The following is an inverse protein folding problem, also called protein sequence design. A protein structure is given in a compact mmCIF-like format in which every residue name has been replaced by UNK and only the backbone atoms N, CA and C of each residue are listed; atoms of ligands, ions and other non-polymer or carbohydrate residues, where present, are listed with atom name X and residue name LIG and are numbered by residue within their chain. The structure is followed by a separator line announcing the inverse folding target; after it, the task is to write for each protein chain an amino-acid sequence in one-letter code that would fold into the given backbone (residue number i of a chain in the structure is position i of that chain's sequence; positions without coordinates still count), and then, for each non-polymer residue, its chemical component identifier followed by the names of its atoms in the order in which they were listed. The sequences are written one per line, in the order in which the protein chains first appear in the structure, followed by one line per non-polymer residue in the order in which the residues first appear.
data_IF_568126956081
#
_entry.id   IF_568126956081
#
_cell.length_a   1.000
_cell.length_b   1.000
_cell.length_c   1.000
_cell.angle_alpha   90.00
_cell.angle_beta   90.00
_cell.angle_gamma   90.00
#
_symmetry.space_group_name_H-M   'P 1'
#
loop_
_entity.id
_entity.type
_entity.pdbx_description
1 polymer ?
#
# COMPACT_ATOMS: atom_id res chain seq x y z
N UNK A 1 8.10 20.36 -10.71
CA UNK A 1 7.95 18.97 -11.16
C UNK A 1 6.64 18.31 -10.48
N UNK A 2 6.12 17.41 -11.12
CA UNK A 2 4.92 16.74 -10.60
C UNK A 2 5.65 14.74 -10.48
N UNK A 3 6.24 14.72 -9.57
CA UNK A 3 6.67 13.24 -8.91
C UNK A 3 5.50 12.10 -8.88
N UNK A 4 4.24 12.60 -9.34
CA UNK A 4 3.17 11.33 -8.99
C UNK A 4 3.14 11.17 -10.83
N UNK A 5 3.33 11.37 -11.86
CA UNK A 5 3.34 12.19 -13.12
C UNK A 5 4.42 11.08 -13.42
N UNK A 6 5.92 11.37 -12.47
CA UNK A 6 6.67 10.43 -13.12
C UNK A 6 6.65 8.73 -12.46
N UNK A 7 6.27 9.09 -11.41
CA UNK A 7 5.89 6.93 -10.44
C UNK A 7 4.93 6.74 -11.31
N UNK A 8 3.68 7.50 -12.16
CA UNK A 8 2.48 6.75 -12.69
C UNK A 8 3.47 6.44 -14.31
N UNK A 9 3.96 6.58 -14.89
CA UNK A 9 4.91 6.16 -16.15
C UNK A 9 6.18 5.80 -16.07
N UNK A 10 6.42 5.07 -14.51
CA UNK A 10 7.47 4.07 -14.22
C UNK A 10 7.39 2.98 -14.95
N UNK A 11 8.43 2.40 -15.56
CA UNK A 11 7.77 0.47 -15.84
C UNK A 11 7.65 -0.26 -14.43
N UNK A 12 8.29 -0.12 -13.27
CA UNK A 12 8.33 -0.36 -12.02
C UNK A 12 6.67 -0.43 -11.84
N UNK A 13 5.82 0.89 -11.67
CA UNK A 13 5.09 0.76 -11.14
C UNK A 13 4.08 -0.50 -11.46
N UNK A 14 3.60 -0.94 -12.89
CA UNK A 14 2.98 -2.33 -12.66
C UNK A 14 3.62 -3.26 -11.91
N UNK A 15 4.69 -3.15 -11.75
CA UNK A 15 5.52 -4.53 -10.58
C UNK A 15 5.16 -4.38 -9.65
N UNK A 16 5.18 -3.48 -9.33
CA UNK A 16 4.42 -2.94 -7.76
C UNK A 16 3.71 -2.95 -7.68
N UNK A 17 2.13 -2.67 -8.35
CA UNK A 17 0.98 -2.87 -8.34
C UNK A 17 0.73 -4.84 -8.27
N UNK A 18 1.15 -5.32 -9.15
CA UNK A 18 0.75 -6.45 -8.88
C UNK A 18 1.36 -7.90 -7.70
N UNK A 19 2.79 -6.99 -7.11
CA UNK A 19 3.35 -7.63 -6.01
C UNK A 19 1.96 -7.13 -5.03
N UNK A 20 1.40 -5.79 -4.40
CA UNK A 20 0.33 -5.51 -4.14
C UNK A 20 -1.16 -5.75 -3.89
N UNK A 21 -1.08 -6.45 -5.03
CA UNK A 21 -2.17 -7.10 -5.88
C UNK A 21 -1.80 -8.76 -5.30
N UNK A 22 -0.95 -9.01 -5.74
CA UNK A 22 -0.59 -10.71 -4.76
C UNK A 22 -0.48 -10.69 -3.42
N UNK A 23 -0.20 -9.88 -3.07
CA UNK A 23 -0.22 -9.75 -1.32
C UNK A 23 -1.98 -9.65 -0.68
N UNK A 24 -2.17 -8.80 -1.58
CA UNK A 24 -3.94 -8.43 -0.85
C UNK A 24 -4.81 -9.78 -1.16
N UNK A 25 -4.28 -10.61 -2.59
CA UNK A 25 -5.44 -11.79 -2.86
C UNK A 25 -4.82 -13.17 -1.45
N UNK A 26 -3.80 -12.86 -1.32
CA UNK A 26 -3.12 -13.90 -0.61
C UNK A 26 -4.06 -13.51 0.86
N UNK A 27 -3.89 -12.58 1.58
CA UNK A 27 -4.34 -12.30 2.66
C UNK A 27 -5.81 -12.59 2.83
N UNK A 28 -6.63 -12.03 1.49
CA UNK A 28 -7.97 -12.21 1.59
C UNK A 28 -7.98 -13.67 1.49
N UNK A 29 -7.42 -14.92 1.12
CA UNK A 29 -7.39 -15.98 0.76
C UNK A 29 -7.18 -16.75 2.27
N UNK A 30 -6.08 -16.57 3.00
CA UNK A 30 -5.71 -16.80 4.19
C UNK A 30 -7.26 -16.22 5.51
N UNK A 31 -7.87 -15.34 4.95
CA UNK A 31 -8.90 -14.81 5.64
C UNK A 31 -10.80 -15.46 5.54
N UNK A 32 -10.49 -15.84 4.60
CA UNK A 32 -11.40 -16.74 3.54
C UNK A 32 -11.02 -18.25 4.39
N UNK A 33 -10.10 -18.85 4.57
CA UNK A 33 -10.13 -20.09 5.10
C UNK A 33 -10.62 -19.99 6.86
N UNK A 34 -9.45 -18.88 7.36
CA UNK A 34 -10.33 -18.88 8.70
C UNK A 34 -11.71 -18.81 9.56
N UNK A 35 -12.03 -17.35 8.17
CA UNK A 35 -13.76 -17.97 8.12
C UNK A 35 -14.11 -18.78 7.98
N UNK A 36 -14.25 -19.76 7.10
CA UNK A 36 -14.71 -20.92 7.27
C UNK A 36 -14.72 -21.88 8.25
N UNK A 37 -13.14 -21.62 8.46
CA UNK A 37 -13.36 -22.65 9.58
C UNK A 37 -13.79 -22.15 11.27
N UNK A 38 -13.67 -20.90 11.78
CA UNK A 38 -14.89 -20.54 12.32
C UNK A 38 -16.23 -20.61 12.35
N UNK A 39 -16.44 -20.75 11.08
CA UNK A 39 -18.14 -21.10 10.51
C UNK A 39 -18.48 -22.57 10.94
N UNK A 40 -17.59 -23.23 10.65
CA UNK A 40 -17.60 -24.71 10.94
C UNK A 40 -17.51 -25.13 12.52
N UNK A 41 -16.85 -24.93 12.92
CA UNK A 41 -16.48 -24.65 14.21
C UNK A 41 -17.50 -24.11 15.25
N UNK A 42 -18.30 -23.14 15.08
CA UNK A 42 -19.71 -22.65 15.53
C UNK A 42 -20.67 -23.84 14.98
N UNK A 43 -20.90 -24.02 13.39
CA UNK A 43 -21.57 -24.75 13.43
C UNK A 43 -21.83 -25.90 14.35
N UNK A 44 -20.45 -27.07 14.62
CA UNK A 44 -20.24 -28.11 15.20
C UNK A 44 -20.34 -27.70 17.12
N UNK A 45 -20.56 -26.60 17.26
CA UNK A 45 -20.56 -26.31 18.55
C UNK A 45 -22.29 -26.45 18.81
N UNK A 46 -23.05 -25.72 17.50
CA UNK A 46 -24.15 -25.31 17.85
C UNK A 46 -24.87 -27.15 18.05
N UNK A 47 -24.73 -27.76 17.19
CA UNK A 47 -24.91 -29.27 16.93
C UNK A 47 -24.78 -29.87 18.22
N UNK A 48 -23.57 -29.87 18.60
CA UNK A 48 -22.87 -30.54 20.03
C UNK A 48 -23.22 -30.56 21.31
N UNK A 49 -23.34 -28.79 21.58
CA UNK A 49 -24.07 -28.13 23.02
C UNK A 49 -24.92 -29.02 23.88
N UNK A 50 -26.32 -30.09 23.20
CA UNK A 50 -27.34 -30.73 24.09
C UNK A 50 -26.15 -31.46 24.56
N UNK A 51 -25.10 -32.01 24.31
CA UNK A 51 -24.72 -33.28 24.76
C UNK A 51 -23.31 -33.18 25.09
N UNK A 52 -22.67 -31.17 25.50
CA UNK A 52 -21.67 -31.34 26.09
C UNK A 52 -22.03 -30.73 27.56
N UNK A 53 -20.91 -31.31 28.32
CA UNK A 53 -20.86 -31.03 29.59
C UNK A 53 -20.60 -29.18 29.75
N UNK A 54 -20.35 -28.53 31.54
CA UNK A 54 -20.74 -27.13 31.35
C UNK A 54 -19.20 -26.56 31.14
N UNK A 55 -18.47 -27.60 31.30
CA UNK A 55 -17.00 -27.01 31.10
C UNK A 55 -16.50 -27.41 29.61
N UNK A 56 -16.94 -27.98 29.17
CA UNK A 56 -16.74 -28.45 28.13
C UNK A 56 -17.25 -26.88 26.85
N UNK A 57 -18.88 -26.64 27.42
CA UNK A 57 -19.14 -25.70 26.78
C UNK A 57 -18.89 -24.21 26.77
N UNK A 58 -17.87 -24.00 28.17
CA UNK A 58 -17.48 -22.93 28.40
C UNK A 58 -16.08 -22.80 27.03
N UNK A 59 -15.35 -23.93 27.35
CA UNK A 59 -13.97 -24.18 26.57
C UNK A 59 -14.43 -23.79 25.49
N UNK A 60 -15.70 -23.95 24.20
CA UNK A 60 -15.96 -23.94 23.45
C UNK A 60 -16.65 -22.47 22.91
N UNK A 61 -17.02 -22.08 23.83
CA UNK A 61 -17.59 -20.75 23.47
C UNK A 61 -16.12 -19.94 23.43
N UNK A 62 -15.14 -20.05 24.63
CA UNK A 62 -13.76 -19.29 25.22
C UNK A 62 -13.31 -19.63 23.27
N UNK A 63 -12.46 -20.65 22.60
CA UNK A 63 -12.73 -21.22 21.05
C UNK A 63 -12.90 -20.32 20.21
N UNK A 64 -14.43 -20.54 20.25
CA UNK A 64 -15.10 -19.54 19.34
C UNK A 64 -14.78 -17.88 19.06
N UNK A 65 -14.79 -17.46 20.31
CA UNK A 65 -14.16 -16.27 20.87
C UNK A 65 -13.16 -15.63 20.39
N UNK A 66 -12.06 -16.22 20.71
CA UNK A 66 -10.71 -16.41 20.25
C UNK A 66 -10.86 -15.88 18.82
N UNK A 67 -11.40 -16.99 17.92
CA UNK A 67 -11.39 -17.08 16.67
C UNK A 67 -12.19 -15.52 15.86
N UNK A 68 -12.72 -15.21 16.43
CA UNK A 68 -13.90 -14.04 16.06
C UNK A 68 -12.93 -12.73 16.21
N UNK A 69 -11.92 -12.82 17.67
CA UNK A 69 -11.04 -11.72 17.87
C UNK A 69 -9.98 -11.78 16.80
N UNK A 70 -9.47 -13.40 17.05
CA UNK A 70 -7.94 -13.34 15.29
C UNK A 70 -9.08 -12.70 14.41
N UNK A 71 -9.86 -12.83 14.07
CA UNK A 71 -10.66 -12.21 12.33
C UNK A 71 -10.52 -10.92 12.18
N UNK A 72 -10.93 -10.08 13.49
CA UNK A 72 -11.13 -8.93 13.43
C UNK A 72 -9.63 -8.33 13.54
N UNK A 73 -8.91 -8.54 14.58
CA UNK A 73 -7.77 -8.92 14.12
C UNK A 73 -6.28 -8.77 12.66
N UNK A 74 -6.75 -9.69 12.20
CA UNK A 74 -6.32 -10.45 11.02
C UNK A 74 -6.46 -9.25 10.04
N UNK A 75 -7.57 -8.40 9.98
CA UNK A 75 -8.32 -7.26 8.83
C UNK A 75 -7.20 -5.85 9.36
N UNK A 76 -7.25 -5.44 10.90
CA UNK A 76 -5.91 -4.28 11.39
C UNK A 76 -4.65 -4.77 10.85
N UNK A 77 -4.50 -6.05 11.28
CA UNK A 77 -3.31 -6.59 10.95
C UNK A 77 -2.77 -6.46 9.06
N UNK A 78 -3.94 -6.40 8.70
CA UNK A 78 -2.92 -6.62 6.85
C UNK A 78 -3.00 -5.11 6.57
N UNK A 79 -4.13 -4.44 7.13
CA UNK A 79 -4.05 -2.66 6.84
C UNK A 79 -2.13 -2.33 7.05
N UNK A 80 -1.90 -2.89 8.02
CA UNK A 80 -0.88 -2.25 8.46
C UNK A 80 0.45 -2.53 7.62
N UNK A 81 0.23 -4.26 6.96
CA UNK A 81 1.05 -4.88 6.31
C UNK A 81 0.90 -4.48 5.11
N UNK A 82 0.00 -4.04 4.47
CA UNK A 82 0.08 -3.60 3.18
C UNK A 82 0.63 -1.42 3.32
N UNK A 83 0.36 -0.86 4.54
CA UNK A 83 1.13 -0.07 4.25
C UNK A 83 2.42 0.02 4.35
N UNK A 84 2.92 -0.94 5.47
CA UNK A 84 4.69 -1.16 5.26
C UNK A 84 4.72 -1.84 4.24
N UNK A 85 4.03 -2.84 3.24
CA UNK A 85 4.51 -3.43 1.71
C UNK A 85 4.54 -1.97 0.95
N UNK A 86 3.61 -1.07 0.82
CA UNK A 86 3.99 -0.01 0.03
C UNK A 86 5.34 1.04 0.00
N UNK A 87 5.62 1.21 1.74
CA UNK A 87 7.21 1.60 2.06
C UNK A 87 7.76 1.28 1.54
N UNK A 88 8.06 -0.25 1.79
CA UNK A 88 9.05 -1.19 1.10
C UNK A 88 9.14 -1.20 -0.35
N UNK A 89 7.91 -1.26 -1.38
CA UNK A 89 8.01 -0.70 -2.27
C UNK A 89 8.63 0.20 -2.93
N UNK A 90 7.86 1.42 -2.76
CA UNK A 90 8.46 2.64 -3.24
C UNK A 90 9.36 3.58 -2.66
N UNK A 91 9.80 3.04 -1.66
CA UNK A 91 11.12 3.87 -0.74
C UNK A 91 12.25 3.39 -1.63
N UNK A 92 12.82 2.32 -2.31
CA UNK A 92 13.60 2.16 -3.22
C UNK A 92 13.63 3.58 -4.55
N UNK A 93 12.34 3.60 -5.53
CA UNK A 93 11.54 4.50 -6.16
C UNK A 93 11.88 5.87 -5.84
N UNK A 94 11.52 5.78 -4.76
CA UNK A 94 11.22 7.57 -4.38
C UNK A 94 12.89 7.99 -4.14
N UNK A 95 13.40 7.40 -3.24
CA UNK A 95 15.30 7.76 -3.17
C UNK A 95 16.19 7.56 -4.29
N UNK A 96 15.92 6.77 -5.14
CA UNK A 96 16.60 6.98 -7.03
C UNK A 96 15.88 8.63 -7.49
N UNK A 97 14.68 8.26 -7.45
CA UNK A 97 14.19 9.70 -8.19
C UNK A 97 15.06 11.05 -7.47
N UNK A 98 14.86 11.07 -5.92
CA UNK A 98 15.48 12.30 -5.19
C UNK A 98 16.68 12.39 -6.12
N UNK A 99 17.87 10.61 -5.73
CA UNK A 99 18.99 11.44 -6.20
C UNK A 99 19.15 11.85 -8.02
N UNK A 100 18.24 11.59 -8.52
CA UNK A 100 18.39 11.91 -9.94
C UNK A 100 17.44 13.41 -9.91
N UNK A 101 16.64 13.89 -9.25
CA UNK A 101 16.34 15.13 -9.21
C UNK A 101 17.45 16.42 -8.55
N UNK A 102 17.86 15.78 -7.44
CA UNK A 102 19.48 16.14 -6.74
C UNK A 102 20.91 16.55 -8.44
N UNK A 103 20.51 15.56 -8.82
CA UNK A 103 21.43 15.60 -9.82
C UNK A 103 21.14 16.64 -10.89
N UNK A 104 19.81 16.47 -11.63
CA UNK A 104 19.23 17.17 -12.46
C UNK A 104 19.53 19.10 -12.35
N UNK A 105 19.52 19.61 -10.50
CA UNK A 105 19.05 20.68 -9.90
C UNK A 105 20.50 21.03 -9.92
N UNK A 106 21.74 20.15 -9.38
CA UNK A 106 23.07 20.75 -9.69
C UNK A 106 23.37 21.23 -11.17
N UNK A 107 23.38 20.29 -11.99
CA UNK A 107 23.77 20.82 -13.23
C UNK A 107 22.70 21.97 -13.69
N UNK A 108 21.77 22.27 -13.08
CA UNK A 108 20.57 23.93 -13.72
C UNK A 108 20.98 24.35 -12.68
N UNK A 109 21.94 24.76 -12.11
CA UNK A 109 22.10 25.52 -10.91
C UNK A 109 20.66 25.86 -10.21
N UNK A 110 19.88 25.06 -9.55
CA UNK A 110 18.94 25.12 -8.61
C UNK A 110 18.85 25.08 -7.49
N UNK A 111 18.64 26.23 -6.77
CA UNK A 111 18.33 26.28 -5.54
C UNK A 111 17.09 25.28 -4.94
N UNK A 112 15.78 25.00 -5.72
CA UNK A 112 14.76 25.04 -5.14
C UNK A 112 14.08 23.94 -6.56
N UNK A 113 13.79 22.55 -5.94
CA UNK A 113 12.39 22.02 -6.88
C UNK A 113 11.65 21.85 -6.31
N UNK A 114 10.69 22.73 -6.95
CA UNK A 114 9.09 22.57 -6.32
C UNK A 114 7.89 21.60 -6.31
N UNK A 115 7.24 20.59 -5.83
CA UNK A 115 6.51 19.65 -6.17
C UNK A 115 5.15 21.17 -6.68
N UNK A 116 4.25 20.38 -8.07
CA UNK A 116 3.17 20.92 -8.68
C UNK A 116 1.80 20.89 -8.04
N UNK A 117 2.01 19.40 -7.19
CA UNK A 117 0.97 19.25 -5.69
C UNK A 117 1.50 19.85 -4.54
N UNK A 118 0.50 19.23 -3.55
CA UNK A 118 0.24 19.26 -2.05
C UNK A 118 0.46 17.69 -2.51
N UNK A 119 0.64 16.90 -0.99
CA UNK A 119 0.39 15.57 -1.00
C UNK A 119 -0.81 14.79 -0.82
N UNK A 120 -1.75 16.10 -1.08
CA UNK A 120 -3.35 15.83 -1.19
C UNK A 120 -4.03 16.05 -2.46
N UNK A 121 -2.52 15.99 -3.69
CA UNK A 121 -3.29 16.45 -4.75
C UNK A 121 -3.85 18.07 -5.21
N UNK A 122 -3.50 18.65 -4.41
CA UNK A 122 -4.28 20.44 -4.31
C UNK A 122 -3.01 21.04 -5.27
N UNK A 123 -3.51 21.49 -6.23
CA UNK A 123 -2.14 22.24 -7.33
C UNK A 123 -1.47 23.22 -6.44
N UNK A 124 -0.35 23.32 -5.97
CA UNK A 124 0.29 24.56 -5.96
C UNK A 124 0.74 25.40 -6.49
N UNK A 125 0.73 25.09 -7.66
CA UNK A 125 1.63 26.17 -9.13
C UNK A 125 0.36 25.91 -9.99
N UNK A 126 -0.27 27.44 -9.67
CA UNK A 126 -1.62 28.21 -10.65
C UNK A 126 -1.39 28.21 -11.85
N UNK A 127 0.20 28.81 -12.13
CA UNK A 127 0.09 29.03 -13.41
C UNK A 127 1.88 29.09 -13.93
N UNK A 128 2.52 28.46 -15.14
CA UNK A 128 3.43 28.60 -15.34
C UNK A 128 3.23 28.85 -16.95
N UNK A 129 4.23 29.57 -17.60
CA UNK A 129 4.17 30.19 -19.21
C UNK A 129 4.50 28.51 -19.84
N UNK A 130 4.55 28.53 -21.44
CA UNK A 130 4.53 27.28 -22.40
C UNK A 130 6.69 27.22 -22.12
N UNK A 131 6.90 28.41 -22.52
CA UNK A 131 8.49 28.46 -22.17
C UNK A 131 8.87 28.26 -20.77
N UNK A 132 8.56 28.34 -19.79
CA UNK A 132 8.61 28.32 -18.48
C UNK A 132 8.50 26.30 -18.03
N UNK A 133 7.29 25.77 -18.96
CA UNK A 133 7.31 24.53 -18.92
C UNK A 133 8.53 23.74 -19.25
N UNK A 134 8.65 23.99 -20.80
CA UNK A 134 9.96 23.75 -21.25
C UNK A 134 11.66 23.32 -20.60
N UNK A 135 11.41 25.04 -20.05
CA UNK A 135 12.85 25.39 -19.15
C UNK A 135 13.08 24.71 -17.97
N UNK A 136 11.87 24.54 -17.31
CA UNK A 136 11.42 24.32 -15.65
C UNK A 136 11.11 23.56 -14.51
N UNK A 137 10.47 22.54 -15.91
CA UNK A 137 9.37 21.68 -15.60
C UNK A 137 10.79 20.26 -15.76
N UNK A 138 11.06 20.21 -14.07
CA UNK A 138 11.19 18.64 -14.43
C UNK A 138 11.07 17.56 -14.79
N UNK A 139 9.88 17.23 -14.39
CA UNK A 139 8.91 16.33 -14.96
C UNK A 139 9.70 15.07 -15.59
N UNK A 140 9.28 15.00 -16.75
CA UNK A 140 9.94 14.68 -18.52
C UNK A 140 11.46 14.20 -18.41
N UNK A 141 12.10 15.38 -17.71
CA UNK A 141 13.75 15.11 -17.61
C UNK A 141 14.39 13.96 -16.46
N UNK A 142 13.56 14.29 -15.60
CA UNK A 142 13.36 12.73 -14.12
C UNK A 142 12.98 11.82 -14.84
N UNK A 143 11.63 11.43 -15.24
CA UNK A 143 11.11 10.42 -15.93
C UNK A 143 12.14 9.55 -16.80
N UNK A 144 12.88 10.61 -17.58
CA UNK A 144 13.57 9.75 -19.01
C UNK A 144 14.99 9.66 -18.04
N UNK A 145 15.63 10.14 -17.20
CA UNK A 145 16.80 9.58 -16.53
C UNK A 145 16.23 8.34 -15.55
N UNK A 146 15.29 8.20 -15.12
CA UNK A 146 14.42 7.14 -14.59
C UNK A 146 14.58 5.85 -15.29
N UNK A 147 14.17 6.01 -16.74
CA UNK A 147 14.10 4.85 -17.32
C UNK A 147 14.81 4.28 -18.65
N UNK A 148 16.29 5.06 -18.67
CA UNK A 148 17.19 5.07 -19.28
C UNK A 148 18.35 4.22 -18.75
#
# INVERSE_FOLDING_TARGET
MNPQAVLDNLPEKEAIERQLNRFLDSREAEFEEKSIEFQNNLARFQQEAPELSEEETEQRQQELQQQDQELEQFQMRVQQELEQRQDELLGPVLREMNNIIESIAQDMNLDYVLNQETGQGEMLLLYISEDGKEDLDLTDKVLSRMTN
#
